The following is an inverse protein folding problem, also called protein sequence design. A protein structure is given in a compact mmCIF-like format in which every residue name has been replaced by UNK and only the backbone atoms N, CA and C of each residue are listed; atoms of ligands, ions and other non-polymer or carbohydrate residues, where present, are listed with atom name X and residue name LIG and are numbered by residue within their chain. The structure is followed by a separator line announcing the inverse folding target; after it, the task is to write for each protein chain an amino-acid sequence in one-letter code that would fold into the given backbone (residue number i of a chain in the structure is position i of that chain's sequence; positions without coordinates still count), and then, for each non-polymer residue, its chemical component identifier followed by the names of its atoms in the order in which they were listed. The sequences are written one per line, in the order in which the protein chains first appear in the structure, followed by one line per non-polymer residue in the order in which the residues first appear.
data_IF_555790041564
#
_entry.id   IF_555790041564
#
_cell.length_a   1.000
_cell.length_b   1.000
_cell.length_c   1.000
_cell.angle_alpha   90.00
_cell.angle_beta   90.00
_cell.angle_gamma   90.00
#
_symmetry.space_group_name_H-M   'P 1'
#
loop_
_entity.id
_entity.type
_entity.pdbx_description
1 polymer ?
#
# COMPACT_ATOMS: atom_id res chain seq x y z
N UNK A 1 -20.25 33.69 0.97
CA UNK A 1 -19.91 32.59 -0.05
C UNK A 1 -19.41 31.59 0.96
N UNK A 2 -20.31 30.57 1.70
CA UNK A 2 -20.23 29.68 2.55
C UNK A 2 -19.52 28.33 2.04
N UNK A 3 -17.91 28.17 2.91
CA UNK A 3 -16.83 27.51 2.48
C UNK A 3 -17.81 25.98 2.64
N UNK A 4 -17.69 25.10 1.83
CA UNK A 4 -19.02 24.05 1.53
C UNK A 4 -18.71 22.51 3.25
N UNK A 5 -17.77 22.63 3.84
CA UNK A 5 -17.48 22.04 4.55
C UNK A 5 -16.08 22.44 5.83
N UNK A 6 -16.57 22.20 6.85
CA UNK A 6 -15.68 22.56 8.22
C UNK A 6 -14.22 21.93 7.98
N UNK A 7 -13.15 22.28 8.57
CA UNK A 7 -11.76 21.85 8.77
C UNK A 7 -12.08 19.84 9.24
N UNK A 8 -12.44 19.95 10.30
CA UNK A 8 -12.69 19.25 11.41
C UNK A 8 -13.50 17.98 10.54
N UNK A 9 -14.65 18.49 9.71
CA UNK A 9 -15.45 17.87 9.00
C UNK A 9 -14.44 16.90 7.65
N UNK A 10 -13.30 17.63 7.30
CA UNK A 10 -12.39 17.14 6.61
C UNK A 10 -11.86 16.07 6.65
N UNK A 11 -11.55 16.75 8.03
CA UNK A 11 -9.97 16.18 8.81
C UNK A 11 -11.23 13.96 8.68
N UNK A 12 -12.28 14.66 9.55
CA UNK A 12 -12.91 13.19 10.12
C UNK A 12 -13.18 12.26 8.67
N UNK A 13 -13.60 12.86 7.47
CA UNK A 13 -13.78 12.12 6.37
C UNK A 13 -12.54 11.76 5.54
N UNK A 14 -11.63 12.29 5.50
CA UNK A 14 -10.12 11.54 4.75
C UNK A 14 -9.44 10.67 6.03
N UNK A 15 -9.42 11.04 6.84
CA UNK A 15 -8.88 10.04 8.20
C UNK A 15 -9.25 8.94 8.41
N UNK A 16 -11.30 9.10 8.76
CA UNK A 16 -11.36 8.01 9.24
C UNK A 16 -12.35 6.76 8.26
N UNK A 17 -12.53 7.24 6.92
CA UNK A 17 -13.37 6.58 5.94
C UNK A 17 -12.88 5.18 5.84
N UNK A 18 -11.53 4.89 5.41
CA UNK A 18 -11.48 3.14 5.44
C UNK A 18 -11.66 2.61 6.67
N UNK A 19 -11.00 3.27 7.75
CA UNK A 19 -11.24 1.73 9.06
C UNK A 19 -12.84 2.36 9.39
N UNK A 20 -13.27 3.05 9.04
CA UNK A 20 -14.67 3.36 9.46
C UNK A 20 -15.72 2.31 8.73
N UNK A 21 -15.48 1.97 7.92
CA UNK A 21 -15.57 0.67 6.58
C UNK A 21 -15.98 -0.01 7.12
N UNK A 22 -14.25 -0.56 7.40
CA UNK A 22 -14.29 -2.39 8.43
C UNK A 22 -15.45 -2.17 9.52
N UNK A 23 -14.59 -1.06 10.20
CA UNK A 23 -15.87 -1.24 11.69
C UNK A 23 -17.64 -1.04 11.63
N UNK A 24 -17.91 -0.39 10.47
CA UNK A 24 -19.44 -0.58 9.72
C UNK A 24 -19.80 -2.04 9.78
N UNK A 25 -18.81 -2.77 8.56
CA UNK A 25 -18.77 -4.36 8.30
C UNK A 25 -18.83 -5.04 9.58
N UNK A 26 -18.11 -4.66 10.55
CA UNK A 26 -17.88 -6.02 11.89
C UNK A 26 -19.25 -5.68 12.79
N UNK A 27 -19.95 -4.54 12.62
CA UNK A 27 -20.95 -3.86 13.44
C UNK A 27 -22.21 -4.28 13.16
N UNK A 28 -22.71 -5.76 13.96
CA UNK A 28 -24.37 -6.48 13.76
C UNK A 28 -25.15 -5.41 13.42
N UNK A 29 -26.08 -5.68 13.21
CA UNK A 29 -27.21 -4.67 12.11
C UNK A 29 -27.16 -2.94 11.51
N UNK A 30 -26.19 -2.57 11.46
CA UNK A 30 -25.34 -1.01 10.76
C UNK A 30 -25.27 -1.08 9.33
N UNK A 31 -25.35 -2.40 8.51
CA UNK A 31 -25.30 -2.30 7.47
C UNK A 31 -26.81 -2.43 6.31
N UNK A 32 -27.58 -2.63 7.51
CA UNK A 32 -28.94 -2.11 7.15
C UNK A 32 -29.54 -0.67 6.50
N UNK A 33 -29.14 0.12 7.31
CA UNK A 33 -29.29 1.27 7.70
C UNK A 33 -28.68 2.61 6.42
N UNK A 34 -28.55 2.22 5.32
CA UNK A 34 -27.94 2.95 4.46
C UNK A 34 -28.97 2.78 3.54
N UNK A 35 -29.99 4.32 2.98
CA UNK A 35 -30.78 3.87 1.43
C UNK A 35 -29.50 4.01 0.79
N UNK A 36 -30.07 3.17 -0.14
CA UNK A 36 -29.52 3.26 -1.56
C UNK A 36 -28.04 3.67 -1.78
N UNK A 37 -27.14 3.21 -0.84
CA UNK A 37 -25.32 2.73 -2.01
C UNK A 37 -25.45 1.64 -2.81
N UNK A 38 -26.85 1.55 -3.55
CA UNK A 38 -26.99 0.85 -4.86
C UNK A 38 -26.38 1.04 -6.14
N UNK A 39 -26.33 2.62 -6.11
CA UNK A 39 -25.83 3.19 -7.22
C UNK A 39 -24.25 3.56 -7.67
N UNK A 40 -23.02 3.44 -6.78
CA UNK A 40 -22.37 3.64 -7.26
C UNK A 40 -21.00 2.55 -7.29
N UNK A 41 -20.24 1.66 -7.79
CA UNK A 41 -19.74 0.60 -7.29
C UNK A 41 -20.01 -0.93 -7.05
N UNK A 42 -20.82 -1.39 -7.39
CA UNK A 42 -20.88 -2.90 -7.74
C UNK A 42 -20.73 -2.96 -8.72
N UNK A 43 -19.43 -2.42 -9.30
CA UNK A 43 -19.18 -3.16 -11.04
C UNK A 43 -18.46 -4.49 -10.53
N UNK A 44 -19.81 -5.18 -10.50
CA UNK A 44 -19.27 -6.75 -10.86
C UNK A 44 -18.07 -7.20 -11.83
N UNK A 45 -16.73 -7.76 -11.17
CA UNK A 45 -15.13 -7.65 -12.26
C UNK A 45 -16.00 -8.04 -13.96
N UNK A 46 -15.63 -7.43 -14.66
CA UNK A 46 -15.69 -7.82 -15.78
C UNK A 46 -15.28 -9.21 -16.14
N UNK A 47 -14.53 -9.63 -15.43
CA UNK A 47 -14.45 -11.25 -15.65
C UNK A 47 -14.74 -11.98 -14.23
N UNK A 48 -15.36 -13.09 -14.12
CA UNK A 48 -15.41 -14.32 -13.30
C UNK A 48 -14.21 -14.30 -12.24
N UNK A 49 -14.18 -14.49 -11.33
CA UNK A 49 -12.99 -14.56 -10.47
C UNK A 49 -12.83 -15.52 -10.04
N UNK A 50 -10.98 -15.67 -10.56
CA UNK A 50 -10.59 -17.23 -10.81
C UNK A 50 -10.16 -17.93 -9.16
N UNK A 51 -9.52 -17.43 -9.15
CA UNK A 51 -8.79 -17.59 -7.71
C UNK A 51 -9.72 -17.19 -6.68
N UNK A 52 -9.81 -18.22 -5.61
CA UNK A 52 -10.67 -18.32 -4.04
C UNK A 52 -10.05 -17.83 -2.74
N UNK A 53 -8.63 -17.67 -3.04
CA UNK A 53 -7.51 -17.39 -2.05
C UNK A 53 -6.55 -16.37 -2.61
N UNK A 54 -5.97 -15.27 -1.98
CA UNK A 54 -4.80 -14.44 -2.67
C UNK A 54 -3.81 -14.04 -1.25
N UNK A 55 -2.74 -14.88 -0.87
CA UNK A 55 -1.27 -14.80 -0.38
C UNK A 55 -0.83 -13.57 -0.69
N UNK A 56 -0.75 -12.91 0.00
CA UNK A 56 0.67 -11.69 -1.18
C UNK A 56 1.67 -11.67 0.17
N UNK A 57 3.00 -11.95 -0.29
CA UNK A 57 4.16 -12.21 0.81
C UNK A 57 4.93 -10.86 -0.23
N UNK A 58 5.00 -9.88 0.95
CA UNK A 58 6.47 -8.67 0.84
C UNK A 58 7.42 -9.02 1.45
N UNK A 59 8.29 -9.52 0.24
CA UNK A 59 9.60 -10.09 1.11
C UNK A 59 10.63 -8.61 0.93
N UNK A 60 11.05 -7.98 1.24
CA UNK A 60 12.26 -6.71 1.92
C UNK A 60 13.58 -7.54 0.97
N UNK A 61 14.33 -6.96 0.50
CA UNK A 61 15.44 -7.66 -0.54
C UNK A 61 15.73 -8.59 -1.05
N UNK A 62 14.38 -9.08 -2.01
CA UNK A 62 14.24 -9.97 -3.42
C UNK A 62 14.68 -8.87 -4.32
N UNK A 63 15.59 -9.54 -4.87
CA UNK A 63 16.40 -8.49 -6.16
C UNK A 63 15.28 -8.12 -7.15
N UNK A 64 15.77 -6.90 -7.51
CA UNK A 64 14.50 -6.16 -8.54
C UNK A 64 14.68 -6.69 -9.57
N UNK A 65 13.21 -6.95 -10.36
CA UNK A 65 13.50 -7.58 -11.73
C UNK A 65 13.69 -7.43 -12.95
N UNK A 66 14.67 -6.41 -13.01
CA UNK A 66 15.26 -5.52 -13.95
C UNK A 66 16.84 -5.78 -13.77
N UNK A 67 17.28 -6.31 -12.58
CA UNK A 67 18.86 -6.54 -11.73
C UNK A 67 19.10 -7.67 -12.46
N UNK A 68 18.72 -8.75 -13.17
CA UNK A 68 18.59 -9.95 -13.72
C UNK A 68 19.17 -9.83 -15.22
N UNK A 69 18.97 -9.41 -15.75
CA UNK A 69 19.40 -9.39 -17.59
C UNK A 69 20.30 -8.05 -17.85
N UNK A 70 20.86 -7.34 -17.19
CA UNK A 70 21.18 -6.40 -17.19
C UNK A 70 22.65 -6.28 -16.84
N UNK A 71 23.57 -6.73 -17.50
CA UNK A 71 24.98 -6.49 -16.99
C UNK A 71 25.29 -4.82 -16.07
N UNK A 72 26.16 -5.00 -15.09
CA UNK A 72 26.26 -3.79 -14.48
C UNK A 72 28.22 -3.75 -14.04
N UNK A 73 28.72 -3.71 -15.31
CA UNK A 73 29.99 -3.05 -15.13
C UNK A 73 30.51 -2.37 -14.50
N UNK A 74 29.81 -1.12 -13.81
CA UNK A 74 30.58 -0.21 -12.63
C UNK A 74 30.79 -1.57 -11.45
N UNK A 75 28.99 -2.09 -11.05
CA UNK A 75 29.64 -3.19 -9.88
C UNK A 75 30.60 -3.96 -10.24
N UNK A 76 30.72 -4.31 -11.25
CA UNK A 76 32.15 -5.72 -11.18
C UNK A 76 33.39 -4.36 -10.84
N UNK A 77 33.55 -3.29 -11.50
CA UNK A 77 34.66 -2.49 -11.15
C UNK A 77 35.03 -2.06 -10.35
N UNK A 78 33.58 -1.76 -9.26
CA UNK A 78 33.62 -1.09 -7.53
C UNK A 78 33.33 -2.51 -6.71
N UNK A 79 33.29 -3.87 -6.93
CA UNK A 79 33.11 -4.80 -6.07
C UNK A 79 34.43 -4.75 -5.17
N UNK A 80 33.93 -4.95 -4.01
CA UNK A 80 34.38 -5.36 -2.32
C UNK A 80 35.29 -3.19 -2.18
N UNK A 81 34.41 -2.49 -3.05
CA UNK A 81 35.25 -1.26 -2.62
C UNK A 81 33.87 -0.46 -1.84
N UNK A 82 34.06 0.39 -0.78
CA UNK A 82 33.32 0.65 0.43
C UNK A 82 33.19 2.23 0.09
N UNK A 83 31.88 2.77 -0.39
CA UNK A 83 31.60 4.38 -0.79
C UNK A 83 31.98 5.14 0.06
N UNK A 84 32.68 6.47 0.48
CA UNK A 84 32.79 6.84 1.54
C UNK A 84 31.73 7.47 2.09
N UNK A 85 30.02 7.63 1.21
CA UNK A 85 28.68 7.70 1.76
C UNK A 85 28.04 6.43 2.98
N UNK A 86 29.17 5.74 2.93
CA UNK A 86 28.84 4.19 3.19
C UNK A 86 28.61 4.19 4.99
N UNK A 87 29.39 4.88 5.63
CA UNK A 87 29.57 4.95 6.88
C UNK A 87 28.18 6.03 7.98
N UNK A 88 27.50 5.70 6.76
CA UNK A 88 26.25 6.39 8.18
C UNK A 88 25.95 5.25 8.76
N UNK A 89 25.30 5.98 9.88
CA UNK A 89 24.96 5.77 11.42
C UNK A 89 23.45 5.49 11.05
N UNK A 90 23.75 3.76 10.47
CA UNK A 90 22.02 3.08 10.12
C UNK A 90 22.13 2.40 11.27
N UNK A 91 20.80 2.01 12.01
CA UNK A 91 20.37 1.15 12.60
C UNK A 91 20.60 -0.31 12.55
N UNK A 92 21.01 -0.72 11.57
CA UNK A 92 21.17 -2.38 10.88
C UNK A 92 22.81 -2.47 10.85
N UNK A 93 23.11 -3.12 11.89
CA UNK A 93 24.62 -3.46 12.26
C UNK A 93 25.44 -4.51 10.89
N UNK A 94 25.11 -5.37 10.00
CA UNK A 94 24.94 -6.30 9.36
C UNK A 94 24.56 -6.05 7.41
N UNK A 95 24.87 -4.25 7.41
CA UNK A 95 24.55 -3.98 6.34
C UNK A 95 25.86 -3.57 5.44
N UNK A 96 26.92 -5.15 5.54
CA UNK A 96 28.36 -4.40 4.33
C UNK A 96 28.50 -4.86 3.40
#
# INVERSE_FOLDING_TARGET
MELPISRRAAIARFGGGLGSLGLLASLPGVATALPNAASSMRALPHFRPRAKRVIHLFMNGGPFGPDFFDPKPDLTKFAGQRPEGADLRTERPTGG
#
